data_IF_906947869977
#
_entry.id   IF_906947869977
#
_cell.length_a   1.000
_cell.length_b   1.000
_cell.length_c   1.000
_cell.angle_alpha   90.00
_cell.angle_beta   90.00
_cell.angle_gamma   90.00
#
_symmetry.space_group_name_H-M   'P 1'
#
loop_
_entity.id
_entity.type
_entity.pdbx_description
1 polymer ?
#
# COMPACT_ATOMS: atom_id res chain seq x y z
N UNK A 1 17.32 -16.01 -10.81
CA UNK A 1 15.92 -16.18 -10.78
C UNK A 1 15.07 -15.54 -9.42
N UNK A 2 13.76 -14.79 -9.79
CA UNK A 2 13.21 -14.13 -8.72
C UNK A 2 12.98 -14.98 -7.40
N UNK A 3 13.31 -14.09 -6.05
CA UNK A 3 13.57 -14.87 -4.95
C UNK A 3 12.39 -14.22 -3.88
N UNK A 4 12.42 -15.11 -3.38
CA UNK A 4 11.20 -14.68 -1.88
C UNK A 4 11.34 -15.55 -0.81
N UNK A 5 11.36 -14.88 0.65
CA UNK A 5 12.01 -15.54 1.91
C UNK A 5 10.60 -15.73 2.31
N UNK A 6 10.72 -16.86 2.76
CA UNK A 6 9.07 -17.01 3.97
C UNK A 6 9.60 -17.30 4.87
N UNK A 7 9.47 -16.62 6.67
CA UNK A 7 9.69 -16.33 7.46
C UNK A 7 8.45 -16.83 8.42
N UNK A 8 8.32 -17.88 9.67
CA UNK A 8 7.02 -17.80 10.43
C UNK A 8 7.92 -16.85 11.39
N UNK A 9 6.43 -16.16 11.83
CA UNK A 9 6.40 -15.09 13.42
C UNK A 9 5.00 -15.10 13.70
N UNK A 10 4.52 -15.54 14.87
CA UNK A 10 3.27 -16.26 15.38
C UNK A 10 2.41 -15.05 15.93
N UNK A 11 3.58 -14.14 16.18
CA UNK A 11 2.55 -12.90 17.22
C UNK A 11 3.55 -11.49 16.51
N UNK A 12 3.22 -10.83 17.52
CA UNK A 12 3.18 -9.18 17.00
C UNK A 12 3.96 -8.50 18.19
N UNK A 13 5.05 -9.29 18.82
CA UNK A 13 5.87 -9.61 20.13
C UNK A 13 7.22 -8.31 18.84
N UNK A 14 7.40 -7.83 20.24
CA UNK A 14 8.58 -6.85 19.12
C UNK A 14 9.63 -7.42 18.32
N UNK A 15 10.54 -8.39 19.97
CA UNK A 15 11.42 -8.95 19.57
C UNK A 15 11.45 -9.99 18.00
N UNK A 16 9.96 -10.84 18.23
CA UNK A 16 9.62 -11.88 17.39
C UNK A 16 9.77 -11.43 15.83
N UNK A 17 8.89 -10.13 16.09
CA UNK A 17 9.01 -9.31 14.65
C UNK A 17 10.18 -8.85 13.71
N UNK A 18 11.23 -8.06 15.04
CA UNK A 18 12.12 -8.22 14.42
C UNK A 18 13.57 -9.23 13.87
N UNK A 19 13.13 -10.34 14.71
CA UNK A 19 13.85 -11.54 14.72
C UNK A 19 13.78 -11.77 13.17
N UNK A 20 12.36 -12.35 12.80
CA UNK A 20 12.23 -12.92 12.14
C UNK A 20 12.39 -11.82 10.83
N UNK A 21 11.89 -10.48 10.65
CA UNK A 21 12.28 -9.20 9.67
C UNK A 21 13.93 -9.58 9.07
N UNK A 22 14.42 -9.98 10.27
CA UNK A 22 15.94 -9.81 10.12
C UNK A 22 16.14 -10.94 9.39
N UNK A 23 15.88 -12.54 9.95
CA UNK A 23 15.70 -13.54 9.04
C UNK A 23 15.16 -13.27 7.66
N UNK A 24 13.95 -12.77 7.33
CA UNK A 24 13.38 -12.66 5.90
C UNK A 24 14.42 -11.84 5.14
N UNK A 25 15.06 -10.93 5.63
CA UNK A 25 16.14 -9.94 4.59
C UNK A 25 17.38 -10.60 4.79
N UNK A 26 17.83 -11.71 5.39
CA UNK A 26 19.09 -12.19 5.73
C UNK A 26 19.20 -13.01 4.33
N UNK A 27 17.69 -14.20 4.14
CA UNK A 27 17.90 -15.22 2.95
C UNK A 27 17.86 -14.35 1.77
N UNK A 28 17.72 -12.94 1.32
CA UNK A 28 17.48 -12.19 0.10
C UNK A 28 18.67 -11.11 0.20
N UNK A 29 19.89 -11.72 1.03
CA UNK A 29 21.12 -10.56 0.95
C UNK A 29 21.06 -10.04 2.25
N UNK A 30 20.17 -9.28 2.57
CA UNK A 30 20.12 -8.31 3.61
C UNK A 30 19.70 -7.19 3.16
N UNK A 31 19.11 -6.05 3.98
CA UNK A 31 19.40 -4.94 4.05
C UNK A 31 20.30 -3.78 3.68
N UNK A 32 21.33 -4.20 3.91
CA UNK A 32 22.47 -3.25 4.06
C UNK A 32 22.91 -3.73 2.37
N UNK A 33 22.83 -4.54 1.78
CA UNK A 33 23.18 -4.69 0.51
C UNK A 33 22.22 -3.47 -0.38
N UNK A 34 21.13 -4.19 0.12
CA UNK A 34 19.98 -3.52 -1.21
C UNK A 34 20.10 -1.80 -0.86
N UNK A 35 20.11 -1.69 0.18
CA UNK A 35 20.46 0.24 0.40
C UNK A 35 21.56 1.11 0.39
N UNK A 36 22.73 0.11 -0.32
CA UNK A 36 24.16 0.38 -0.32
C UNK A 36 24.67 1.51 -1.25
N UNK A 37 25.04 3.18 -1.24
CA UNK A 37 25.04 3.78 -1.65
C UNK A 37 23.82 4.73 -1.94
N UNK A 38 22.85 4.29 -1.17
CA UNK A 38 21.48 5.29 -1.19
C UNK A 38 21.44 6.29 -0.07
N UNK A 39 21.15 7.27 -0.29
CA UNK A 39 20.68 8.11 0.91
C UNK A 39 19.28 8.56 0.89
N UNK A 40 18.32 8.98 -0.09
CA UNK A 40 17.28 9.36 0.32
C UNK A 40 16.27 7.66 -0.10
N UNK A 41 16.20 7.38 0.93
CA UNK A 41 15.49 6.19 1.26
C UNK A 41 14.26 6.16 1.45
N UNK A 42 13.24 6.12 0.55
CA UNK A 42 11.62 6.15 1.00
C UNK A 42 10.75 4.80 1.40
N UNK A 43 10.41 5.06 2.77
CA UNK A 43 9.82 3.64 3.34
C UNK A 43 8.14 3.59 3.06
N UNK A 44 7.33 3.16 2.32
CA UNK A 44 6.34 2.78 2.31
C UNK A 44 5.27 1.81 2.84
N UNK A 45 4.92 2.01 4.45
CA UNK A 45 3.78 1.20 4.68
C UNK A 45 2.58 1.16 4.09
N UNK A 46 1.57 0.04 4.37
CA UNK A 46 0.28 0.44 3.95
C UNK A 46 -0.57 1.05 4.62
N UNK A 47 -0.54 2.09 4.99
CA UNK A 47 -1.75 3.31 5.98
C UNK A 47 -3.01 2.79 4.93
N UNK A 48 -3.34 2.62 3.75
CA UNK A 48 -4.90 2.77 3.63
C UNK A 48 -6.38 3.50 4.18
N UNK A 49 -6.53 2.89 5.24
CA UNK A 49 -7.54 3.95 6.37
C UNK A 49 -7.42 4.01 7.44
N UNK A 50 -7.91 4.84 8.27
CA UNK A 50 -7.20 5.09 9.64
C UNK A 50 -8.51 3.79 10.62
N UNK A 51 -7.69 2.95 10.60
CA UNK A 51 -7.92 1.19 11.45
C UNK A 51 -6.90 0.85 12.29
N UNK A 52 -7.55 0.68 13.45
CA UNK A 52 -6.31 -0.19 14.20
C UNK A 52 -5.41 -0.95 13.78
N UNK A 53 -4.64 -1.22 14.19
CA UNK A 53 -3.44 -2.49 13.77
C UNK A 53 -4.07 -3.88 13.64
N UNK A 54 -4.80 -4.38 14.53
CA UNK A 54 -5.71 -5.61 15.01
C UNK A 54 -6.47 -5.94 13.88
N UNK A 55 -6.81 -5.27 13.27
CA UNK A 55 -8.07 -5.36 11.72
C UNK A 55 -7.31 -5.73 10.86
N UNK A 56 -5.80 -5.43 10.75
CA UNK A 56 -5.09 -6.04 9.99
C UNK A 56 -5.61 -5.58 8.44
N UNK A 57 -6.35 -4.12 8.18
CA UNK A 57 -6.18 -3.26 7.26
C UNK A 57 -4.98 -2.86 6.87
N UNK A 58 -4.25 -2.44 7.32
CA UNK A 58 -2.70 -1.39 7.32
C UNK A 58 -1.70 -2.01 8.21
N UNK A 59 -0.70 -2.11 7.58
CA UNK A 59 0.95 -2.87 8.18
C UNK A 59 1.15 -2.60 9.42
N UNK A 60 0.88 -3.37 10.55
CA UNK A 60 1.32 -3.44 11.81
C UNK A 60 2.48 -2.86 12.07
N UNK A 61 2.62 -1.57 13.05
CA UNK A 61 3.30 -0.49 13.37
C UNK A 61 5.13 -0.86 13.76
N UNK A 62 4.84 -2.04 14.26
CA UNK A 62 5.83 -3.22 14.76
C UNK A 62 6.93 -4.00 13.78
N UNK A 63 6.17 -3.83 12.61
CA UNK A 63 6.97 -4.54 11.18
C UNK A 63 7.77 -3.02 11.22
N UNK A 64 6.96 -1.66 10.73
CA UNK A 64 7.78 -0.56 9.96
C UNK A 64 8.43 -0.31 11.04
N UNK A 65 8.26 -0.41 12.68
CA UNK A 65 9.41 -0.29 13.04
C UNK A 65 10.85 -1.09 13.20
N UNK A 66 10.48 -2.20 13.01
CA UNK A 66 11.41 -2.95 12.44
C UNK A 66 12.25 -2.92 11.93
N UNK A 67 11.98 -2.47 10.43
CA UNK A 67 12.59 -1.77 9.28
C UNK A 67 13.52 -0.32 9.25
N UNK A 68 12.53 -0.11 9.60
CA UNK A 68 13.08 1.57 10.65
C UNK A 68 14.77 1.39 11.22
N UNK A 69 15.05 0.49 12.55
CA UNK A 69 15.60 0.05 13.25
C UNK A 69 16.71 -0.22 12.31
N UNK A 70 16.18 -1.31 11.27
CA UNK A 70 17.60 -1.69 10.62
C UNK A 70 17.97 -0.70 9.57
N UNK A 71 17.06 0.17 8.94
CA UNK A 71 18.22 1.20 8.11
C UNK A 71 18.93 2.04 8.97
N UNK A 72 18.53 2.51 9.90
CA UNK A 72 19.35 3.33 11.27
C UNK A 72 20.59 2.46 11.30
N UNK A 73 20.24 1.23 11.60
CA UNK A 73 21.64 0.27 12.00
C UNK A 73 22.68 0.60 11.03
N UNK A 74 22.46 0.66 9.51
CA UNK A 74 23.18 1.29 8.73
C UNK A 74 23.69 2.85 8.16
N UNK A 75 23.09 3.28 9.64
CA UNK A 75 23.72 4.60 9.58
C UNK A 75 22.52 6.15 8.76
N UNK A 76 21.39 5.28 8.76
CA UNK A 76 20.44 6.21 7.69
C UNK A 76 18.77 6.61 8.43
N UNK A 77 18.34 7.50 7.65
CA UNK A 77 16.94 7.63 8.51
C UNK A 77 16.37 7.58 7.13
N UNK A 78 15.12 7.20 7.38
CA UNK A 78 14.27 6.96 6.07
C UNK A 78 13.22 7.89 6.19
N UNK A 79 12.86 8.37 5.01
CA UNK A 79 11.73 8.85 5.27
C UNK A 79 10.17 8.06 5.20
N UNK A 80 9.25 8.62 6.00
CA UNK A 80 7.92 7.43 5.65
C UNK A 80 6.92 8.22 5.30
N UNK A 81 6.07 7.54 4.33
CA UNK A 81 5.01 7.71 3.75
C UNK A 81 3.90 7.04 3.32
N UNK A 82 2.60 7.37 3.35
CA UNK A 82 1.76 6.71 2.40
C UNK A 82 0.83 7.59 2.25
N UNK A 83 0.31 7.89 0.69
CA UNK A 83 -1.18 8.40 0.80
C UNK A 83 -2.01 7.28 1.08
N UNK A 84 -2.73 7.69 2.25
CA UNK A 84 -4.05 6.93 2.68
C UNK A 84 -5.24 7.14 1.76
N UNK A 85 -5.74 6.49 1.50
CA UNK A 85 -7.28 6.71 0.63
C UNK A 85 -8.28 7.26 1.96
N UNK A 86 -8.31 6.50 3.09
CA UNK A 86 -9.17 6.90 4.19
C UNK A 86 -8.67 8.01 4.23
N UNK A 87 -7.88 9.39 4.05
CA UNK A 87 -7.38 10.51 4.48
C UNK A 87 -9.00 11.33 4.22
N UNK A 88 -9.39 11.31 3.02
CA UNK A 88 -10.51 11.88 2.73
C UNK A 88 -11.76 11.24 3.35
N UNK A 89 -11.86 10.47 4.09
CA UNK A 89 -13.18 10.26 5.18
C UNK A 89 -12.87 10.54 6.27
N UNK A 90 -11.32 10.90 6.88
CA UNK A 90 -11.04 11.48 7.75
C UNK A 90 -11.55 13.20 7.65
N UNK A 91 -11.30 13.59 6.57
CA UNK A 91 -11.49 14.90 6.49
C UNK A 91 -13.45 15.43 6.45
N UNK A 92 -13.40 14.17 5.74
CA UNK A 92 -15.33 14.38 6.14
C UNK A 92 -15.96 14.15 7.39
N UNK A 93 -15.17 13.47 7.98
CA UNK A 93 -15.69 12.88 9.26
C UNK A 93 -15.20 14.30 9.96
N UNK A 94 -14.12 14.64 10.42
CA UNK A 94 -13.64 15.56 11.27
C UNK A 94 -14.29 17.46 10.84
N UNK A 95 -14.20 17.53 9.80
CA UNK A 95 -14.88 18.76 9.39
C UNK A 95 -16.25 18.29 8.72
N UNK A 96 -16.83 17.20 9.09
CA UNK A 96 -18.38 17.55 8.54
C UNK A 96 -19.73 18.25 8.18
N UNK A 97 -19.21 19.49 9.44
CA UNK A 97 -19.84 20.93 8.50
C UNK A 97 -19.67 21.51 7.32
N UNK A 98 -18.63 21.14 6.72
CA UNK A 98 -18.10 21.19 5.11
C UNK A 98 -19.26 20.63 3.94
N UNK A 99 -19.07 19.13 4.76
CA UNK A 99 -19.99 18.22 3.86
C UNK A 99 -21.44 18.67 4.13
N UNK A 100 -21.74 18.93 5.37
CA UNK A 100 -23.39 19.29 5.10
C UNK A 100 -23.65 20.55 5.15
N UNK A 101 -22.55 21.84 4.73
CA UNK A 101 -23.08 23.45 3.79
C UNK A 101 -23.00 22.91 2.41
N UNK A 102 -22.77 21.89 1.97
CA UNK A 102 -21.97 21.86 0.58
C UNK A 102 -23.82 20.47 -0.32
N UNK A 103 -24.20 19.81 0.77
CA UNK A 103 -24.85 18.71 0.12
C UNK A 103 -24.16 17.41 -0.16
N UNK A 104 -23.90 16.23 0.11
CA UNK A 104 -23.61 15.23 -0.26
C UNK A 104 -23.45 14.17 -1.66
N UNK A 105 -24.24 15.45 -2.44
CA UNK A 105 -24.30 14.94 -3.98
C UNK A 105 -22.76 15.83 -4.93
N UNK A 106 -23.04 17.07 -4.35
CA UNK A 106 -21.85 18.08 -4.40
C UNK A 106 -20.68 18.10 -4.23
N UNK A 107 -20.53 17.27 -3.04
CA UNK A 107 -19.18 16.61 -2.42
C UNK A 107 -18.80 15.75 -3.15
N UNK A 108 -19.58 14.73 -3.61
CA UNK A 108 -19.40 13.71 -4.02
C UNK A 108 -18.96 14.31 -5.32
N UNK A 109 -19.73 14.76 -6.26
CA UNK A 109 -19.32 15.31 -7.96
C UNK A 109 -18.06 15.60 -7.59
N UNK A 110 -17.24 16.68 -6.68
CA UNK A 110 -16.28 16.90 -6.31
C UNK A 110 -14.64 16.03 -6.12
N UNK A 111 -15.08 15.21 -5.37
CA UNK A 111 -13.89 14.35 -5.19
C UNK A 111 -13.56 13.48 -6.57
N UNK A 112 -14.72 13.01 -7.45
CA UNK A 112 -14.62 12.56 -8.33
C UNK A 112 -13.85 13.63 -9.62
N UNK A 113 -13.76 14.91 -8.96
CA UNK A 113 -12.92 16.34 -10.64
C UNK A 113 -11.70 16.14 -10.91
N UNK A 114 -10.88 14.89 -9.87
CA UNK A 114 -9.69 14.52 -10.49
C UNK A 114 -8.53 15.36 -9.81
N UNK A 115 -9.12 16.49 -8.87
CA UNK A 115 -8.35 17.45 -8.29
C UNK A 115 -7.16 16.85 -7.31
N UNK A 116 -6.44 17.26 -6.88
CA UNK A 116 -5.12 17.03 -5.59
C UNK A 116 -6.25 17.74 -4.00
N UNK A 117 -5.70 16.91 -3.49
CA UNK A 117 -6.48 17.14 -2.04
C UNK A 117 -6.15 18.77 -1.22
N UNK A 118 -5.28 19.40 -1.72
CA UNK A 118 -5.17 21.34 -1.36
C UNK A 118 -6.41 21.77 -2.41
N UNK A 119 -5.93 21.35 -3.82
CA UNK A 119 -7.42 22.03 -5.07
C UNK A 119 -8.41 21.47 -4.70
N UNK A 120 -9.26 21.01 -4.29
CA UNK A 120 -10.63 20.34 -3.57
C UNK A 120 -11.16 20.95 -2.10
N UNK A 121 -9.94 21.20 -1.40
CA UNK A 121 -10.27 21.98 -0.20
C UNK A 121 -10.04 23.59 -0.43
N UNK A 122 -9.88 24.18 -1.78
CA UNK A 122 -9.57 25.49 -2.07
C UNK A 122 -10.72 25.63 -2.67
N UNK A 123 -11.66 25.08 -3.10
CA UNK A 123 -12.77 24.82 -4.47
C UNK A 123 -13.92 24.50 -3.34
N UNK A 124 -13.80 24.09 -2.06
CA UNK A 124 -14.87 23.79 -0.64
C UNK A 124 -14.82 24.94 0.07
N UNK A 125 -13.96 25.54 0.09
CA UNK A 125 -13.56 26.89 0.88
C UNK A 125 -14.33 28.10 0.22
N UNK A 126 -14.33 28.32 -1.11
CA UNK A 126 -15.39 28.87 -2.12
C UNK A 126 -16.66 28.35 -2.44
N UNK A 127 -17.31 27.49 -1.52
CA UNK A 127 -18.63 27.13 -1.77
C UNK A 127 -19.35 26.83 -0.61
N UNK A 128 -18.54 26.89 0.38
CA UNK A 128 -18.96 26.67 2.08
C UNK A 128 -19.13 28.19 2.52
N UNK A 129 -20.33 28.60 3.63
CA UNK A 129 -20.66 29.73 4.02
C UNK A 129 -18.87 29.84 4.98
N UNK A 130 -19.26 29.33 5.93
CA UNK A 130 -18.42 29.00 6.75
C UNK A 130 -16.89 27.73 6.92
N UNK A 131 -15.93 28.22 6.82
CA UNK A 131 -15.00 27.53 6.63
C UNK A 131 -13.74 27.39 8.13
N UNK A 132 -13.30 26.48 8.27
CA UNK A 132 -12.42 26.36 9.06
C UNK A 132 -11.16 27.55 9.46
N UNK A 133 -10.83 28.16 10.55
CA UNK A 133 -10.18 29.25 10.68
C UNK A 133 -8.49 28.86 10.95
N UNK A 134 -8.38 27.88 10.33
CA UNK A 134 -7.09 27.22 9.23
C UNK A 134 -6.68 27.02 8.24
N UNK A 135 -5.36 26.85 7.87
CA UNK A 135 -4.78 26.65 6.67
C UNK A 135 -5.69 25.15 6.23
N UNK A 136 -5.54 24.76 4.92
CA UNK A 136 -5.82 23.96 4.13
C UNK A 136 -4.33 23.28 4.44
N UNK A 137 -3.34 23.06 4.39
CA UNK A 137 -2.27 22.40 5.03
C UNK A 137 -2.45 21.52 6.39
N UNK A 138 -2.64 22.69 7.29
CA UNK A 138 -3.13 22.56 8.85
C UNK A 138 -4.10 21.58 8.71
N UNK A 139 -5.37 21.62 8.12
CA UNK A 139 -6.45 20.81 7.97
C UNK A 139 -5.81 19.18 7.30
N UNK A 140 -5.13 18.96 6.31
CA UNK A 140 -4.77 17.93 5.78
C UNK A 140 -3.71 17.32 7.07
N UNK A 141 -2.75 18.41 7.86
CA UNK A 141 -1.83 17.60 8.71
C UNK A 141 -2.12 16.94 9.63
N UNK A 142 -3.50 17.77 9.80
CA UNK A 142 -4.46 17.39 11.49
C UNK A 142 -5.21 16.14 10.68
N UNK A 143 -5.49 15.96 9.65
CA UNK A 143 -6.14 14.52 9.24
C UNK A 143 -5.49 13.58 9.19
N UNK A 144 -3.99 13.49 8.40
CA UNK A 144 -3.03 12.95 8.20
C UNK A 144 -2.18 12.15 9.67
N UNK A 145 -2.05 13.20 10.89
CA UNK A 145 -1.52 13.01 12.12
C UNK A 145 -2.30 12.26 12.69
N UNK A 146 -3.76 12.00 12.54
CA UNK A 146 -4.90 11.07 12.90
C UNK A 146 -5.04 9.74 12.43
N UNK A 147 -4.65 9.82 10.84
CA UNK A 147 -4.60 8.43 10.21
C UNK A 147 -3.06 7.47 10.65
N UNK A 148 -2.16 8.66 11.29
CA UNK A 148 -0.47 8.09 11.73
C UNK A 148 -0.95 7.22 13.02
N UNK A 149 -1.75 8.29 13.72
CA UNK A 149 -1.60 7.88 15.39
C UNK A 149 -3.00 6.08 15.44
N UNK A 150 -3.86 6.45 15.10
CA UNK A 150 -5.03 5.27 14.91
C UNK A 150 -4.64 4.35 13.99
N UNK A 151 -3.45 4.19 13.44
CA UNK A 151 -2.84 2.90 13.06
C UNK A 151 -1.58 2.83 13.59
N UNK A 152 -1.25 3.65 14.46
CA UNK A 152 -0.28 3.13 15.69
C UNK A 152 1.43 3.82 15.19
N UNK A 153 1.32 4.12 13.64
CA UNK A 153 2.43 4.24 13.44
C UNK A 153 2.97 5.49 13.57
N UNK A 154 2.43 5.97 14.08
CA UNK A 154 2.98 7.94 15.00
C UNK A 154 3.55 7.57 15.84
N UNK A 155 3.66 6.57 16.76
CA UNK A 155 4.29 6.36 17.92
C UNK A 155 5.68 5.89 17.58
N UNK A 156 5.70 5.11 16.93
CA UNK A 156 6.90 4.64 15.92
C UNK A 156 7.67 5.43 15.22
N UNK A 157 7.31 6.47 14.09
CA UNK A 157 7.97 7.48 14.11
C UNK A 157 8.22 8.50 14.99
N UNK A 158 7.53 8.42 16.30
CA UNK A 158 8.49 9.32 17.41
C UNK A 158 9.45 9.01 17.86
N UNK A 159 9.45 7.66 17.96
CA UNK A 159 10.51 6.59 18.78
C UNK A 159 11.81 7.21 18.31
N UNK A 160 11.42 6.88 16.58
CA UNK A 160 12.99 7.23 15.63
C UNK A 160 12.88 8.51 15.50
N UNK A 161 12.55 9.47 16.18
CA UNK A 161 12.54 10.97 15.77
C UNK A 161 12.31 11.39 14.49
N UNK A 162 11.75 10.83 13.39
CA UNK A 162 11.17 10.54 12.46
C UNK A 162 9.85 11.55 11.70
N UNK A 163 10.20 12.57 11.34
CA UNK A 163 8.90 13.48 10.95
C UNK A 163 8.29 12.67 9.66
N UNK A 164 6.92 12.61 9.37
CA UNK A 164 6.16 11.75 8.58
C UNK A 164 5.81 12.47 7.18
N UNK A 165 6.35 11.49 6.02
CA UNK A 165 6.95 12.82 4.61
C UNK A 165 4.97 12.91 4.36
N UNK A 166 5.13 13.95 3.49
CA UNK A 166 3.89 14.47 3.14
C UNK A 166 3.54 13.93 1.73
N UNK A 167 2.44 12.95 1.46
CA UNK A 167 2.59 12.58 -0.09
C UNK A 167 1.25 13.27 -0.29
N UNK A 168 0.35 14.11 0.17
CA UNK A 168 -0.92 14.95 -0.05
C UNK A 168 -0.87 16.33 -0.51
N UNK A 169 -0.09 16.99 -0.15
CA UNK A 169 0.12 18.38 -0.59
C UNK A 169 1.06 18.20 -1.60
N UNK A 170 2.26 18.00 -1.92
CA UNK A 170 3.39 17.82 -2.30
C UNK A 170 3.81 17.02 -3.47
N UNK A 171 3.68 16.82 -4.84
CA UNK A 171 3.43 16.37 -5.85
C UNK A 171 3.95 16.32 -6.86
N UNK A 172 3.77 15.76 -8.24
CA UNK A 172 4.05 16.06 -9.59
C UNK A 172 3.29 15.68 -10.20
N UNK A 173 3.44 16.26 -11.40
CA UNK A 173 2.18 15.48 -12.58
C UNK A 173 4.13 14.68 -13.35
N UNK A 174 3.59 13.44 -13.90
CA UNK A 174 4.85 12.98 -14.70
C UNK A 174 4.19 12.06 -16.17
N UNK A 175 4.82 12.21 -17.06
CA UNK A 175 4.74 11.12 -17.98
C UNK A 175 4.98 10.02 -17.73
N UNK A 176 4.27 9.45 -18.33
CA UNK A 176 4.26 7.46 -17.71
C UNK A 176 4.61 6.73 -19.38
N UNK A 177 5.62 6.80 -19.44
CA UNK A 177 5.51 6.21 -21.33
C UNK A 177 5.54 4.19 -21.14
N UNK A 178 5.94 4.24 -19.82
CA UNK A 178 5.50 2.81 -19.35
C UNK A 178 3.99 2.32 -19.36
N UNK A 179 2.73 3.27 -19.07
CA UNK A 179 1.50 3.07 -18.97
C UNK A 179 0.66 2.27 -20.01
N UNK A 180 0.43 1.51 -19.68
CA UNK A 180 -0.86 0.90 -20.73
C UNK A 180 -2.11 1.51 -20.66
N UNK A 181 -2.47 2.16 -19.67
CA UNK A 181 -4.06 2.88 -19.77
C UNK A 181 -3.62 4.27 -18.91
N UNK A 182 -2.88 4.26 -17.49
CA UNK A 182 -2.48 5.87 -17.45
C UNK A 182 -1.39 6.04 -17.89
N UNK A 183 -1.31 7.35 -18.88
CA UNK A 183 0.01 7.78 -19.77
C UNK A 183 0.30 9.36 -19.43
N UNK A 184 0.01 9.29 -17.86
CA UNK A 184 0.15 10.90 -16.91
C UNK A 184 -0.34 9.97 -15.70
N UNK A 185 0.71 10.51 -14.86
CA UNK A 185 0.71 9.78 -12.68
C UNK A 185 0.82 11.34 -12.45
N UNK A 186 -0.02 11.40 -11.61
CA UNK A 186 0.03 12.24 -10.01
C UNK A 186 0.52 11.56 -9.02
N UNK A 187 1.65 11.81 -8.57
CA UNK A 187 2.86 10.97 -7.54
C UNK A 187 2.99 12.13 -6.48
N UNK A 188 2.98 11.70 -5.39
CA UNK A 188 3.67 12.34 -3.94
C UNK A 188 5.62 12.57 -4.74
N UNK A 189 6.02 13.71 -4.58
CA UNK A 189 7.32 13.97 -4.62
C UNK A 189 8.06 13.03 -4.44
N UNK A 190 8.24 13.03 -2.85
CA UNK A 190 9.06 11.96 -2.07
C UNK A 190 9.54 10.32 -3.40
N UNK A 191 8.20 10.10 -3.83
CA UNK A 191 8.59 8.79 -4.54
C UNK A 191 9.14 8.97 -6.09
N UNK A 192 9.03 10.19 -6.67
CA UNK A 192 9.85 10.63 -7.47
C UNK A 192 11.20 10.78 -7.23
N UNK A 193 12.04 11.53 -6.16
CA UNK A 193 13.04 11.75 -5.70
C UNK A 193 13.86 11.03 -5.08
N UNK A 194 12.89 9.93 -4.51
CA UNK A 194 13.81 8.54 -3.97
C UNK A 194 14.84 8.08 -4.85
N UNK A 195 15.75 7.68 -4.06
CA UNK A 195 16.97 7.19 -4.60
C UNK A 195 16.51 4.95 -4.85
N UNK A 196 15.47 4.96 -3.47
CA UNK A 196 15.31 3.49 -3.40
C UNK A 196 14.31 4.04 -2.92
N UNK A 197 12.75 3.03 -3.29
CA UNK A 197 11.40 2.45 -2.62
C UNK A 197 10.96 1.34 -1.81
N UNK A 198 11.81 1.30 -0.27
CA UNK A 198 10.77 -0.12 0.26
C UNK A 198 9.34 0.25 0.56
N UNK A 199 8.76 -1.39 0.13
CA UNK A 199 7.43 -1.04 0.37
C UNK A 199 7.21 -2.06 1.73
N UNK A 200 6.05 -1.76 2.52
CA UNK A 200 5.54 -2.47 3.89
C UNK A 200 4.25 -2.93 3.26
N UNK A 201 3.57 -3.71 2.21
CA UNK A 201 2.29 -4.35 2.14
C UNK A 201 1.75 -5.69 3.54
N UNK A 202 0.71 -5.17 3.72
CA UNK A 202 -1.00 -6.11 4.09
C UNK A 202 -0.69 -6.96 3.13
N UNK A 203 -0.73 -8.34 3.87
CA UNK A 203 -1.37 -9.77 2.85
C UNK A 203 -2.76 -9.32 3.48
N UNK A 204 -3.56 -9.08 2.06
CA UNK A 204 -5.36 -9.41 2.48
C UNK A 204 -5.91 -9.43 1.47
N UNK A 205 -7.35 -9.96 1.07
CA UNK A 205 -8.06 -10.08 0.18
C UNK A 205 -8.19 -8.43 -0.48
N UNK A 206 -9.35 -8.42 -1.60
CA UNK A 206 -9.92 -7.47 -1.89
C UNK A 206 -11.27 -7.62 -3.26
N UNK A 207 -11.76 -7.00 -2.77
CA UNK A 207 -13.18 -7.90 -3.24
C UNK A 207 -13.72 -7.29 -5.04
N UNK A 208 -12.72 -6.02 -5.57
CA UNK A 208 -11.97 -5.72 -6.94
C UNK A 208 -11.37 -6.89 -7.28
N UNK A 209 -10.24 -6.79 -6.59
CA UNK A 209 -8.70 -7.10 -7.27
C UNK A 209 -8.28 -8.11 -6.58
N UNK A 210 -9.16 -9.03 -6.24
CA UNK A 210 -8.77 -10.20 -5.46
C UNK A 210 -7.67 -10.38 -4.41
N UNK A 211 -6.60 -9.58 -4.56
CA UNK A 211 -5.60 -9.25 -3.68
C UNK A 211 -5.07 -8.18 -3.14
N UNK A 212 -5.13 -7.69 -2.13
CA UNK A 212 -4.01 -6.19 -1.86
C UNK A 212 -2.36 -7.23 -1.23
N UNK A 213 -1.66 -6.87 -1.66
CA UNK A 213 -0.33 -6.97 -1.84
C UNK A 213 0.51 -5.69 -2.27
N UNK A 214 1.75 -6.47 -3.25
CA UNK A 214 3.09 -4.97 -3.27
C UNK A 214 2.57 -4.33 -4.49
N UNK A 215 1.87 -5.00 -5.57
CA UNK A 215 1.24 -3.95 -6.30
C UNK A 215 0.65 -3.09 -6.33
N UNK A 216 -0.80 -3.38 -5.68
CA UNK A 216 -1.59 -2.82 -5.07
C UNK A 216 -1.04 -1.77 -4.05
N UNK A 217 0.03 -1.80 -3.16
CA UNK A 217 0.44 -0.89 -2.04
C UNK A 217 1.27 0.26 -3.07
N UNK A 218 1.66 -0.07 -4.06
CA UNK A 218 1.94 1.03 -5.16
C UNK A 218 0.88 2.26 -5.53
N UNK A 219 -0.01 1.76 -5.08
CA UNK A 219 -1.14 2.90 -5.45
C UNK A 219 -1.59 3.91 -4.43
N UNK A 220 -0.55 3.69 -3.25
CA UNK A 220 -0.76 4.60 -1.84
C UNK A 220 0.65 5.77 -2.59
N UNK A 221 1.24 5.68 -3.78
CA UNK A 221 2.01 6.93 -3.82
C UNK A 221 0.75 7.75 -5.01
N UNK A 222 0.24 8.12 -5.12
CA UNK A 222 -0.80 8.37 -5.67
C UNK A 222 -1.54 9.73 -4.84
N UNK A 223 -1.35 10.64 -4.89
CA UNK A 223 -2.17 11.49 -3.46
C UNK A 223 -4.16 11.65 -3.78
N UNK A 224 -4.08 11.44 -2.52
CA UNK A 224 -5.33 12.29 -2.05
C UNK A 224 -6.84 11.76 -3.02
N UNK A 225 -7.42 12.50 -3.43
CA UNK A 225 -8.79 12.57 -4.31
C UNK A 225 -8.76 11.63 -5.86
N UNK A 226 -7.36 11.89 -6.35
CA UNK A 226 -6.85 11.55 -7.43
C UNK A 226 -7.17 10.24 -7.45
N UNK A 227 -7.20 9.48 -6.75
CA UNK A 227 -7.23 7.85 -6.61
C UNK A 227 -8.16 7.77 -6.89
N UNK A 228 -9.69 8.59 -6.62
CA UNK A 228 -11.09 8.24 -6.64
C UNK A 228 -11.22 8.28 -8.10
N UNK A 229 -10.54 9.20 -9.07
CA UNK A 229 -10.95 8.97 -10.34
C UNK A 229 -10.29 8.03 -11.35
N UNK A 230 -9.10 7.23 -10.41
CA UNK A 230 -8.47 6.05 -11.23
C UNK A 230 -9.32 4.93 -11.04
N UNK A 231 -9.81 4.72 -10.12
CA UNK A 231 -11.11 3.78 -9.77
C UNK A 231 -12.18 3.66 -10.50
N UNK A 232 -11.98 4.54 -11.59
CA UNK A 232 -13.28 4.62 -12.77
C UNK A 232 -12.59 3.78 -13.56
N UNK A 233 -11.54 3.29 -13.58
CA UNK A 233 -11.18 2.15 -14.17
C UNK A 233 -11.63 0.94 -14.21
N UNK A 234 -12.39 0.62 -12.99
CA UNK A 234 -12.67 -0.54 -13.01
C UNK A 234 -14.50 -0.34 -13.96
N UNK A 235 -14.50 0.16 -13.96
CA UNK A 235 -16.10 0.16 -15.46
C UNK A 235 -15.55 0.30 -16.56
N UNK A 236 -13.73 0.14 -17.19
CA UNK A 236 -13.78 0.44 -18.03
C UNK A 236 -12.76 -0.92 -18.75
N UNK A 237 -12.70 -2.18 -17.09
CA UNK A 237 -12.23 -2.95 -17.20
C UNK A 237 -10.86 -3.54 -17.21
N UNK A 238 -10.23 -2.08 -16.81
CA UNK A 238 -9.00 -1.55 -16.93
C UNK A 238 -8.21 -1.80 -15.48
N UNK A 239 -8.89 -1.97 -14.45
CA UNK A 239 -8.38 -2.03 -13.06
C UNK A 239 -7.18 -2.67 -12.61
N UNK A 240 -6.25 -3.72 -13.47
CA UNK A 240 -5.66 -4.19 -12.73
C UNK A 240 -4.25 -3.38 -13.93
N UNK A 241 -4.28 -3.22 -15.02
CA UNK A 241 -3.71 -2.18 -15.73
C UNK A 241 -3.29 -1.05 -15.41
N UNK A 242 -4.22 -0.50 -14.65
CA UNK A 242 -4.27 1.05 -13.99
C UNK A 242 -3.33 1.69 -12.79
N UNK A 243 -3.55 -0.35 -11.39
CA UNK A 243 -2.28 -0.28 -10.40
C UNK A 243 -1.27 -1.05 -11.30
N UNK A 244 -0.86 -1.75 -12.24
CA UNK A 244 0.31 -1.97 -12.96
C UNK A 244 1.20 -0.31 -13.54
N UNK A 245 0.38 0.12 -14.04
CA UNK A 245 1.05 1.34 -14.66
C UNK A 245 1.78 2.29 -13.04
N UNK A 246 0.35 2.83 -12.18
CA UNK A 246 1.65 3.27 -11.18
C UNK A 246 2.58 2.31 -10.54
N UNK A 247 2.31 1.20 -10.40
CA UNK A 247 3.29 -0.05 -9.84
C UNK A 247 4.54 0.04 -10.96
N UNK A 248 4.50 0.14 -11.98
CA UNK A 248 5.42 0.16 -12.87
C UNK A 248 6.48 1.31 -13.17
N UNK A 249 5.72 2.67 -12.78
CA UNK A 249 6.32 3.72 -12.21
C UNK A 249 7.13 3.79 -10.93
N UNK A 250 5.76 3.55 -10.38
CA UNK A 250 6.67 3.83 -8.18
C UNK A 250 7.22 2.34 -8.24
N UNK A 251 7.95 1.26 -8.58
CA UNK A 251 8.35 0.16 -8.75
C UNK A 251 9.61 -0.14 -6.87
N UNK A 252 8.48 -0.62 -6.41
CA UNK A 252 9.84 -1.23 -4.82
C UNK A 252 11.08 -1.76 -5.64
N UNK A 253 12.35 -1.49 -5.00
CA UNK A 253 13.28 -2.03 -4.95
C UNK A 253 13.71 -3.29 -3.99
N UNK A 254 12.68 -3.20 -2.81
CA UNK A 254 12.10 -4.33 -1.72
C UNK A 254 10.79 -3.93 -1.19
N UNK A 255 10.38 -5.25 -1.07
CA UNK A 255 9.24 -5.42 -0.51
C UNK A 255 9.34 -6.56 1.00
N UNK A 256 8.57 -5.81 2.08
CA UNK A 256 8.72 -7.00 2.79
C UNK A 256 6.95 -6.99 3.67
N UNK A 257 6.45 -8.09 2.98
CA UNK A 257 4.74 -8.48 3.62
C UNK A 257 4.49 -8.72 4.92
N UNK A 258 3.70 -7.88 5.66
CA UNK A 258 3.03 -8.29 7.12
C UNK A 258 1.87 -9.69 6.70
N UNK A 259 2.63 -10.57 6.56
CA UNK A 259 1.74 -11.63 6.42
C UNK A 259 1.29 -12.31 8.13
N UNK A 260 1.73 -11.62 9.21
CA UNK A 260 1.67 -12.23 9.96
C UNK A 260 -0.08 -12.34 10.85
N UNK A 261 -0.94 -11.31 10.76
CA UNK A 261 -1.87 -11.22 10.15
C UNK A 261 -2.20 -10.44 9.72
N UNK A 262 -2.87 -11.70 8.17
CA UNK A 262 -3.60 -10.60 6.90
C UNK A 262 -5.21 -10.68 7.68
N UNK A 263 -5.59 -9.88 6.18
CA UNK A 263 -7.19 -9.85 6.18
C UNK A 263 -7.59 -10.77 5.53
N UNK A 264 -8.58 -11.80 5.63
CA UNK A 264 -9.80 -12.79 4.82
C UNK A 264 -11.29 -12.03 4.79
N UNK A 265 -11.98 -12.22 3.58
CA UNK A 265 -13.27 -12.16 3.64
C UNK A 265 -13.22 -10.59 2.19
N UNK A 266 -13.90 -9.76 2.43
CA UNK A 266 -14.44 -8.87 1.62
C UNK A 266 -13.94 -7.49 1.50
N UNK A 267 -12.26 -7.61 1.56
CA UNK A 267 -11.07 -7.32 1.56
C UNK A 267 -11.43 -5.92 0.78
N UNK A 268 -10.73 -4.43 0.91
CA UNK A 268 -9.42 -4.28 1.69
C UNK A 268 -9.49 -3.92 3.07
N UNK A 269 -10.77 -3.37 4.01
CA UNK A 269 -11.49 -3.16 4.78
C UNK A 269 -12.65 -3.46 5.76
N UNK A 270 -13.21 -4.22 5.23
CA UNK A 270 -14.37 -5.06 5.44
C UNK A 270 -14.32 -6.45 5.64
N UNK A 271 -13.31 -7.46 5.52
CA UNK A 271 -12.98 -8.38 5.74
C UNK A 271 -12.46 -8.42 7.42
N UNK A 272 -11.99 -10.08 7.47
CA UNK A 272 -12.08 -10.12 9.02
C UNK A 272 -10.43 -10.46 9.01
N UNK A 273 -9.84 -9.87 10.14
CA UNK A 273 -8.58 -10.52 10.72
C UNK A 273 -8.25 -12.26 10.49
N UNK A 274 -7.20 -12.50 10.03
CA UNK A 274 -6.60 -14.08 9.73
C UNK A 274 -5.23 -14.21 10.33
N UNK A 275 -5.02 -14.81 10.99
CA UNK A 275 -3.80 -15.48 11.18
C UNK A 275 -3.24 -16.08 10.37
N UNK A 276 -1.74 -15.96 10.44
CA UNK A 276 -1.76 -16.87 8.65
C UNK A 276 -0.09 -16.97 9.25
N UNK A 277 1.07 -15.93 10.07
CA UNK A 277 2.01 -16.11 10.95
C UNK A 277 3.50 -16.16 9.89
N UNK A 278 3.26 -15.45 9.15
CA UNK A 278 4.60 -14.98 8.35
C UNK A 278 4.70 -14.25 8.01
N UNK A 279 6.53 -13.53 7.74
CA UNK A 279 6.85 -12.29 7.15
C UNK A 279 7.15 -12.86 5.90
N UNK A 280 7.23 -12.12 4.72
CA UNK A 280 7.42 -12.61 3.52
C UNK A 280 8.80 -11.01 2.79
N UNK A 281 9.84 -11.44 2.46
CA UNK A 281 10.52 -10.54 1.43
C UNK A 281 11.30 -10.97 0.02
N UNK A 282 11.36 -9.73 -0.61
CA UNK A 282 11.61 -9.90 -1.79
C UNK A 282 12.23 -8.53 -2.63
N UNK A 283 13.30 -8.57 -3.61
CA UNK A 283 13.62 -7.78 -3.99
C UNK A 283 12.03 -7.09 -5.80
N UNK A 284 11.84 -8.79 -5.95
CA UNK A 284 10.72 -9.00 -6.64
C UNK A 284 9.38 -8.54 -5.80
N UNK A 285 8.47 -7.45 -6.37
CA UNK A 285 7.11 -7.73 -5.60
C UNK A 285 5.97 -8.41 -6.86
N UNK A 286 6.15 -8.67 -7.62
CA UNK A 286 5.22 -10.24 -8.29
C UNK A 286 5.22 -11.20 -7.09
N UNK A 287 6.67 -11.57 -7.97
CA UNK A 287 7.15 -12.46 -6.71
C UNK A 287 6.65 -12.74 -5.52
N UNK A 288 6.74 -11.84 -4.72
CA UNK A 288 6.21 -11.46 -4.02
C UNK A 288 4.95 -11.95 -3.49
N UNK A 289 4.08 -11.03 -4.34
CA UNK A 289 2.94 -11.28 -4.66
C UNK A 289 2.09 -12.48 -4.88
N UNK A 290 2.89 -13.34 -5.76
CA UNK A 290 2.72 -14.21 -6.38
C UNK A 290 2.65 -15.30 -5.13
N UNK A 291 3.91 -15.62 -4.41
CA UNK A 291 3.97 -16.36 -3.12
C UNK A 291 2.64 -16.38 -2.36
N UNK A 292 2.78 -15.08 -1.89
CA UNK A 292 1.54 -14.53 -1.11
C UNK A 292 -0.10 -15.06 -1.23
N UNK A 293 -0.15 -14.98 -2.15
CA UNK A 293 -1.48 -15.66 -2.86
C UNK A 293 -1.55 -16.93 -3.14
N UNK A 294 -0.42 -18.11 -3.05
CA UNK A 294 -0.53 -19.22 -2.89
C UNK A 294 -0.57 -19.62 -1.96
N UNK A 295 -0.30 -19.04 -0.14
CA UNK A 295 -0.15 -19.18 0.75
C UNK A 295 -1.83 -18.87 0.91
N UNK A 296 -2.57 -18.21 1.00
CA UNK A 296 -4.05 -18.12 1.19
C UNK A 296 -5.00 -18.25 0.11
N UNK A 297 -4.19 -19.55 -0.80
CA UNK A 297 -5.19 -20.54 -1.80
C UNK A 297 -5.74 -20.21 -3.01
N UNK A 298 -4.97 -19.09 -3.35
CA UNK A 298 -4.88 -18.41 -4.85
C UNK A 298 -4.16 -19.26 -5.85
N UNK A 299 -4.69 -19.49 -7.15
CA UNK A 299 -3.41 -19.55 -8.29
C UNK A 299 -3.09 -17.63 -8.60
N UNK A 300 -1.36 -17.76 -8.58
CA UNK A 300 -1.09 -16.71 -8.66
C UNK A 300 -1.32 -15.78 -9.78
N UNK A 301 -1.55 -16.73 -10.58
CA UNK A 301 -1.68 -15.78 -12.85
C UNK A 301 -3.20 -15.68 -12.72
N UNK A 302 -4.16 -16.32 -11.84
CA UNK A 302 -5.52 -15.78 -11.91
C UNK A 302 -5.81 -14.32 -11.11
N UNK A 303 -4.56 -14.16 -10.27
CA UNK A 303 -4.44 -12.43 -9.97
C UNK A 303 -4.42 -11.66 -10.90
N UNK A 304 -5.47 -10.93 -11.20
CA UNK A 304 -4.88 -9.95 -12.40
C UNK A 304 -4.14 -8.89 -12.60
N UNK A 305 -3.65 -8.45 -11.48
CA UNK A 305 -2.86 -7.74 -10.81
C UNK A 305 -1.19 -8.71 -11.34
N UNK A 306 -0.89 -9.05 -10.54
CA UNK A 306 -0.18 -10.68 -11.08
C UNK A 306 0.38 -10.85 -12.35
N UNK A 307 -1.40 -10.96 -12.93
CA UNK A 307 -0.89 -11.58 -14.68
C UNK A 307 -0.71 -10.69 -15.03
N UNK A 308 -0.83 -9.18 -15.54
CA UNK A 308 -0.40 -7.89 -16.28
C UNK A 308 0.63 -7.52 -16.03
N UNK A 309 1.40 -7.49 -14.63
CA UNK A 309 2.57 -7.56 -14.02
C UNK A 309 3.66 -7.77 -14.62
N UNK A 310 3.31 -9.60 -14.75
CA UNK A 310 4.23 -10.69 -14.97
C UNK A 310 4.33 -10.57 -16.68
N UNK A 311 3.22 -10.05 -16.98
CA UNK A 311 2.77 -10.01 -18.55
C UNK A 311 3.98 -9.12 -19.26
N UNK A 312 3.90 -7.96 -18.76
CA UNK A 312 4.77 -6.73 -19.08
C UNK A 312 6.71 -6.80 -18.40
N UNK A 313 6.74 -8.07 -17.85
CA UNK A 313 7.97 -8.52 -17.51
C UNK A 313 8.44 -7.26 -16.13
N UNK A 314 7.57 -6.80 -15.43
CA UNK A 314 8.08 -6.42 -14.26
C UNK A 314 7.65 -7.16 -13.17
N UNK A 315 7.93 -8.68 -13.14
CA UNK A 315 8.38 -9.64 -12.51
C UNK A 315 8.41 -10.78 -12.95
N UNK A 316 8.46 -11.73 -11.74
CA UNK A 316 7.97 -13.28 -11.93
C UNK A 316 6.76 -13.65 -11.09
N UNK A 317 5.39 -13.99 -12.13
CA UNK A 317 4.08 -14.43 -11.76
C UNK A 317 4.00 -15.84 -11.16
N UNK A 318 5.13 -16.81 -12.42
CA UNK A 318 4.85 -18.17 -12.19
C UNK A 318 5.70 -18.77 -11.07
N UNK A 319 5.38 -19.40 -9.96
CA UNK A 319 5.86 -19.73 -8.76
C UNK A 319 6.77 -20.59 -8.96
N UNK A 320 7.40 -21.72 -10.28
CA UNK A 320 7.52 -22.60 -10.90
C UNK A 320 9.14 -21.66 -11.22
N UNK A 321 9.74 -20.72 -11.56
CA UNK A 321 10.38 -19.69 -11.68
C UNK A 321 10.71 -18.60 -10.49
N UNK A 322 10.32 -19.11 -9.20
CA UNK A 322 10.70 -18.38 -7.93
C UNK A 322 11.39 -19.43 -6.98
N UNK A 323 12.43 -18.73 -6.75
CA UNK A 323 12.91 -19.24 -5.49
C UNK A 323 12.38 -19.41 -4.22
N UNK A 324 12.12 -19.88 -3.85
CA UNK A 324 11.41 -20.00 -2.19
C UNK A 324 12.71 -20.47 -1.64
N UNK A 325 12.65 -19.48 -0.19
CA UNK A 325 14.47 -19.60 0.85
C UNK A 325 13.15 -19.25 2.12
N UNK A 326 13.77 -19.94 2.96
CA UNK A 326 13.23 -20.19 4.29
C UNK A 326 12.32 -21.32 4.52
N UNK A 327 10.61 -21.14 4.99
CA UNK A 327 9.72 -22.01 5.13
C UNK A 327 9.46 -22.76 3.72
N UNK A 328 8.91 -24.03 3.58
CA UNK A 328 8.17 -24.46 2.59
C UNK A 328 6.98 -23.56 2.18
N UNK A 329 6.46 -22.91 1.22
CA UNK A 329 5.39 -22.79 0.90
C UNK A 329 4.23 -23.71 1.15
N UNK A 330 4.64 -25.08 1.14
CA UNK A 330 3.11 -26.16 1.43
C UNK A 330 3.47 -26.25 3.04
N UNK A 331 4.30 -25.55 4.08
CA UNK A 331 4.08 -25.72 5.28
C UNK A 331 3.19 -24.63 5.87
N UNK A 332 3.31 -23.89 4.95
CA UNK A 332 2.53 -22.16 5.65
C UNK A 332 1.30 -21.85 4.83
N UNK A 333 1.06 -22.69 4.11
CA UNK A 333 -0.20 -22.83 3.19
C UNK A 333 -1.97 -22.29 4.04
N UNK A 334 -2.38 -22.44 3.63
CA UNK A 334 -3.98 -21.89 4.19
C UNK A 334 -5.16 -21.99 3.64
N UNK A 335 -5.44 -23.60 3.79
CA UNK A 335 -6.43 -24.15 2.62
C UNK A 335 -8.07 -23.76 3.38
N UNK A 336 -8.08 -23.12 4.16
CA UNK A 336 -9.50 -22.67 4.58
C UNK A 336 -9.64 -21.55 5.15
N UNK A 337 -8.69 -20.23 3.97
CA UNK A 337 -8.56 -19.25 3.77
C UNK A 337 -9.85 -18.58 2.93
N UNK A 338 -10.66 -17.62 3.33
CA UNK A 338 -11.61 -17.44 2.92
C UNK A 338 -11.96 -16.12 1.96
N UNK A 339 -12.15 -16.37 0.77
CA UNK A 339 -11.94 -15.15 -0.29
C UNK A 339 -13.70 -14.87 -0.35
N UNK A 340 -12.98 -13.17 -1.06
CA UNK A 340 -14.46 -12.63 -1.38
C UNK A 340 -15.70 -13.17 -2.03
N UNK A 341 -16.61 -13.05 -1.77
CA UNK A 341 -17.69 -13.38 -2.60
C UNK A 341 -18.11 -12.73 -4.02
N UNK A 342 -17.33 -11.82 -4.08
CA UNK A 342 -17.94 -10.77 -5.11
C UNK A 342 -16.68 -11.64 -6.38
N UNK A 343 -16.06 -12.82 -6.44
CA UNK A 343 -15.51 -13.26 -7.47
C UNK A 343 -16.21 -13.23 -9.16
N UNK A 344 -17.47 -13.76 -8.95
CA UNK A 344 -18.33 -13.55 -10.79
C UNK A 344 -18.06 -11.98 -11.09
N UNK A 345 -17.91 -11.04 -10.26
CA UNK A 345 -17.84 -9.51 -10.64
C UNK A 345 -16.24 -9.61 -11.42
N UNK A 346 -15.33 -10.65 -11.07
CA UNK A 346 -14.10 -10.05 -11.45
C UNK A 346 -13.90 -10.62 -12.44
N UNK A 347 -14.34 -12.02 -12.44
CA UNK A 347 -14.27 -12.67 -14.18
C UNK A 347 -14.92 -11.74 -15.15
N UNK A 348 -15.81 -11.03 -14.88
CA UNK A 348 -16.11 -9.63 -15.92
C UNK A 348 -15.52 -8.68 -16.06
N UNK A 349 -15.02 -7.92 -15.19
CA UNK A 349 -14.36 -6.94 -15.13
C UNK A 349 -12.84 -7.13 -15.62
N UNK A 350 -12.40 -8.00 -15.77
CA UNK A 350 -11.26 -8.24 -16.73
C UNK A 350 -11.28 -9.13 -17.50
N UNK A 351 -12.20 -9.45 -17.93
CA UNK A 351 -12.57 -10.78 -19.57
C UNK A 351 -11.87 -10.10 -20.55
N UNK A 352 -11.32 -8.77 -20.20
CA UNK A 352 -10.57 -8.30 -21.76
C UNK A 352 -9.30 -7.64 -21.02
N UNK A 353 -8.58 -8.46 -20.52
CA UNK A 353 -7.38 -7.60 -19.58
C UNK A 353 -6.25 -8.51 -19.68
#
# INVERSE_FOLDING_TARGET
>A
MSKVSIVKCESYEIEKVEEATIKALNLIGGIGKIIKGKDKILLKPNLTIARAPELAVTTHPYLTRAVIKLIKEQGKTPLVGDASGGLMGMIRRKYKNLEDQLGAEEWNKMIFSGKTLPKFLEEVKKKVRKFPEKSISQIIEEAYNQVLTVTGTKEILDEFNIKATNFEEDYLVVDNPQGEFLHSLILARAVIETEILISLPKLKTHSSALLTGCIKNSFGCVPGPVKSTYHNAEKEGKFASMFVDVFAYAKPALCIMDGIVGMEGEGPSEGRPRKIGVILASEDAVALDAVASAIIGYEPLRIPTIRVASRRGLGEGNLKKIEIVGERLEDVKIDDFVHPTKREKIKIIYRNE
#
